data_IF_703118727832
#
_entry.id   IF_703118727832
#
_cell.length_a   1.000
_cell.length_b   1.000
_cell.length_c   1.000
_cell.angle_alpha   90.00
_cell.angle_beta   90.00
_cell.angle_gamma   90.00
#
_symmetry.space_group_name_H-M   'P 1'
#
loop_
_entity.id
_entity.type
_entity.pdbx_description
1 polymer ?
#
# COMPACT_ATOMS: atom_id res chain seq x y z
N UNK A 1 1.70 -15.66 4.37
CA UNK A 1 1.70 -14.62 2.94
C UNK A 1 0.84 -14.18 2.50
N UNK A 2 0.91 -12.89 2.51
CA UNK A 2 -0.63 -11.87 2.19
C UNK A 2 -0.52 -11.29 0.70
N UNK A 3 -1.12 -11.40 0.15
CA UNK A 3 -1.20 -9.83 -1.13
C UNK A 3 -2.07 -9.17 -0.55
N UNK A 4 -1.71 -7.88 -0.68
CA UNK A 4 -2.76 -6.50 -0.83
C UNK A 4 -2.28 -5.23 -1.75
N UNK A 5 -3.49 -5.41 -2.84
CA UNK A 5 -3.43 -4.49 -3.55
C UNK A 5 -3.80 -3.45 -2.96
N UNK A 6 -3.57 -2.17 -3.26
CA UNK A 6 -3.43 -0.79 -2.55
C UNK A 6 -3.97 -0.28 -3.69
N UNK A 7 -5.41 0.28 -3.67
CA UNK A 7 -5.94 1.74 -4.52
C UNK A 7 -4.81 2.61 -4.99
N UNK A 8 -5.33 3.41 -6.30
CA UNK A 8 -4.74 4.55 -7.13
C UNK A 8 -5.63 5.71 -6.27
N UNK A 9 -6.19 5.85 -5.48
CA UNK A 9 -7.19 6.72 -5.74
C UNK A 9 -6.89 8.42 -5.08
N UNK A 10 -7.17 9.19 -5.22
CA UNK A 10 -6.84 10.53 -4.60
C UNK A 10 -7.57 10.24 -2.48
N UNK A 11 -6.41 11.04 -1.96
CA UNK A 11 -6.56 10.32 -0.38
C UNK A 11 -5.99 8.89 0.00
N UNK A 12 -5.56 7.90 -0.49
CA UNK A 12 -4.96 6.99 -0.34
C UNK A 12 -3.58 7.19 0.68
N UNK A 13 -3.94 7.31 1.58
CA UNK A 13 -2.76 7.37 3.01
C UNK A 13 -1.64 6.48 3.13
N UNK A 14 -0.53 6.52 1.87
CA UNK A 14 0.25 5.78 1.99
C UNK A 14 1.31 5.50 3.45
N UNK A 15 1.71 6.73 3.90
CA UNK A 15 2.00 6.80 5.18
C UNK A 15 1.49 5.51 5.88
N UNK A 16 0.49 6.06 6.54
CA UNK A 16 -0.54 4.98 7.80
C UNK A 16 -0.26 3.26 7.05
N UNK A 17 -0.46 2.67 5.55
CA UNK A 17 -0.70 2.21 5.57
C UNK A 17 0.69 0.93 5.21
N UNK A 18 2.08 2.37 4.93
CA UNK A 18 3.37 1.49 5.20
C UNK A 18 3.50 1.44 7.03
N UNK A 19 3.36 2.33 7.57
CA UNK A 19 3.38 1.83 8.84
C UNK A 19 2.68 0.76 9.41
N UNK A 20 1.41 0.32 9.33
CA UNK A 20 0.96 -0.61 9.51
C UNK A 20 1.32 -2.51 8.89
N UNK A 21 2.09 -1.97 7.42
CA UNK A 21 2.63 -3.08 6.86
C UNK A 21 4.08 -3.11 7.60
N UNK A 22 4.94 -2.32 7.66
CA UNK A 22 6.06 -2.41 8.87
C UNK A 22 6.24 -3.17 10.17
N UNK A 23 4.94 -2.70 11.07
CA UNK A 23 4.79 -3.59 12.20
C UNK A 23 4.33 -4.44 11.81
N UNK A 24 3.24 -5.32 10.97
CA UNK A 24 3.42 -6.51 10.86
C UNK A 24 4.12 -7.25 10.18
N UNK A 25 5.14 -6.70 9.18
CA UNK A 25 6.38 -7.61 8.91
C UNK A 25 7.32 -7.45 10.37
N UNK A 26 7.45 -6.45 10.99
CA UNK A 26 8.39 -7.02 12.22
C UNK A 26 7.52 -7.83 13.65
N UNK A 27 6.69 -7.98 13.42
CA UNK A 27 5.40 -9.41 13.99
C UNK A 27 5.76 -10.85 12.53
N UNK A 28 6.65 -10.68 12.05
CA UNK A 28 6.97 -11.71 11.03
C UNK A 28 5.84 -12.14 9.81
N UNK A 29 5.16 -12.08 9.47
CA UNK A 29 3.76 -11.36 8.34
C UNK A 29 4.49 -11.51 7.27
N UNK A 30 4.07 -12.13 6.23
CA UNK A 30 4.85 -12.13 5.07
C UNK A 30 3.94 -11.69 3.86
N UNK A 31 4.39 -10.34 3.39
CA UNK A 31 3.85 -9.50 2.60
C UNK A 31 4.05 -10.01 0.96
N UNK A 32 3.22 -9.81 -0.02
CA UNK A 32 3.90 -9.45 -1.23
C UNK A 32 2.67 -7.92 -1.27
N UNK A 33 3.47 -6.59 -1.61
CA UNK A 33 2.26 -5.45 -1.82
C UNK A 33 2.39 -5.08 -3.69
N UNK A 34 0.81 -4.84 -3.48
CA UNK A 34 1.19 -4.29 -5.17
C UNK A 34 0.02 -2.88 -5.32
N UNK A 35 1.03 -1.68 -5.73
CA UNK A 35 -0.06 -0.02 -5.39
C UNK A 35 -0.74 -0.14 -6.83
N UNK A 36 -1.07 1.20 -6.71
CA UNK A 36 -2.23 1.65 -8.19
C UNK A 36 -1.39 3.05 -7.98
N UNK A 37 -1.80 3.79 -9.51
CA UNK A 37 -1.46 4.98 -9.47
C UNK A 37 -2.19 5.90 -10.13
N UNK A 38 -3.80 5.86 -10.40
CA UNK A 38 -4.88 6.24 -11.04
C UNK A 38 -4.90 7.69 -10.99
N UNK A 39 -4.86 8.33 -9.79
CA UNK A 39 -5.39 9.35 -9.99
C UNK A 39 -3.82 10.93 -9.89
N UNK A 40 -3.03 10.15 -10.04
CA UNK A 40 -1.70 10.95 -10.51
C UNK A 40 -1.01 10.72 -11.69
N UNK A 41 -1.59 9.70 -12.25
CA UNK A 41 -1.85 9.45 -13.98
C UNK A 41 -3.06 10.03 -14.86
N UNK A 42 -3.80 10.49 -13.93
CA UNK A 42 -4.95 11.14 -14.44
C UNK A 42 -4.45 12.64 -14.73
N UNK A 43 -3.57 12.66 -13.99
CA UNK A 43 -2.88 14.43 -13.28
C UNK A 43 -1.73 14.90 -14.83
N UNK A 44 -1.70 13.88 -15.29
CA UNK A 44 -0.50 14.15 -15.96
C UNK A 44 -0.83 14.02 -17.76
#
# INVERSE_FOLDING_TARGET
MIVVKIGGSAGTDFGAICADVAEQVAAGQKFVIVHGGSNETNRL
#
